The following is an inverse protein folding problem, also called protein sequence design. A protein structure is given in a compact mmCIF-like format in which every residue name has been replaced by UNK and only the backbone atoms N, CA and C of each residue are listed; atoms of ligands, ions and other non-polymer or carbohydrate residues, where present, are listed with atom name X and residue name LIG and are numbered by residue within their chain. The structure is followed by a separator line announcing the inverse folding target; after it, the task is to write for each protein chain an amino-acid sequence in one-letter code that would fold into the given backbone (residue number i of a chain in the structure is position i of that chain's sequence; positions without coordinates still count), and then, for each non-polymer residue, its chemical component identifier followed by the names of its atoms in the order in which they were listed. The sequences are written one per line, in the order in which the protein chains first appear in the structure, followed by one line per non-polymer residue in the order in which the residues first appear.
data_IF_828351306947
#
_entry.id   IF_828351306947
#
_cell.length_a   1.000
_cell.length_b   1.000
_cell.length_c   1.000
_cell.angle_alpha   90.00
_cell.angle_beta   90.00
_cell.angle_gamma   90.00
#
_symmetry.space_group_name_H-M   'P 1'
#
loop_
_entity.id
_entity.type
_entity.pdbx_description
1 polymer ?
#
# COMPACT_ATOMS: atom_id res chain seq x y z
N UNK A 1 11.13 19.60 -0.07
CA UNK A 1 10.76 18.16 0.12
C UNK A 1 8.99 18.61 0.09
N UNK A 2 7.96 18.36 -0.46
CA UNK A 2 6.55 19.33 -0.46
C UNK A 2 6.44 18.95 0.56
N UNK A 3 6.58 18.07 1.64
CA UNK A 3 5.43 17.47 2.32
C UNK A 3 3.95 16.89 2.83
N UNK A 4 4.16 16.59 1.61
CA UNK A 4 2.35 15.61 1.39
C UNK A 4 2.68 14.16 1.67
N UNK A 5 1.56 13.36 1.59
CA UNK A 5 1.10 12.04 0.91
C UNK A 5 2.66 11.15 2.05
N UNK A 6 2.16 11.59 3.40
CA UNK A 6 2.96 11.05 4.83
C UNK A 6 2.92 9.74 4.78
N UNK A 7 1.30 9.76 4.51
CA UNK A 7 0.20 8.19 4.73
C UNK A 7 -0.44 7.87 3.75
N UNK A 8 -0.49 6.82 3.16
CA UNK A 8 -0.75 6.22 2.25
C UNK A 8 -1.63 5.12 2.85
N UNK A 9 -3.29 4.90 2.23
CA UNK A 9 -3.92 3.68 2.15
C UNK A 9 -4.20 3.02 0.94
N UNK A 10 -4.07 2.03 0.38
CA UNK A 10 -4.64 1.40 -0.52
C UNK A 10 -4.07 -0.44 -0.32
N UNK A 11 -4.64 -0.84 -1.58
CA UNK A 11 -4.32 -2.10 -1.61
C UNK A 11 -3.36 -3.04 -2.34
N UNK A 12 -2.53 -4.18 -2.05
CA UNK A 12 -1.93 -4.66 -3.03
C UNK A 12 -0.17 -4.26 -2.39
N UNK A 13 1.06 -4.57 -2.50
CA UNK A 13 2.27 -4.55 -2.81
C UNK A 13 2.58 -3.35 -3.67
N UNK A 14 3.61 -3.02 -3.07
CA UNK A 14 4.10 -1.49 -3.85
C UNK A 14 5.74 -1.56 -4.31
N UNK A 15 6.23 -0.56 -5.00
CA UNK A 15 7.74 -1.05 -5.37
C UNK A 15 8.55 -0.53 -4.42
N UNK A 16 10.16 -0.77 -4.95
CA UNK A 16 10.83 -0.22 -3.52
C UNK A 16 10.96 1.40 -3.33
N UNK A 17 10.74 1.73 -4.48
CA UNK A 17 10.88 3.57 -4.36
C UNK A 17 9.82 4.06 -3.31
N UNK A 18 8.88 3.05 -3.02
CA UNK A 18 7.63 3.46 -1.95
C UNK A 18 8.40 3.04 -0.91
N UNK A 19 8.83 2.59 -0.47
CA UNK A 19 9.62 1.81 0.83
C UNK A 19 11.03 2.59 1.00
N UNK A 20 11.81 3.02 0.07
CA UNK A 20 12.45 4.16 0.04
C UNK A 20 12.15 5.26 0.43
N UNK A 21 11.47 6.29 0.12
CA UNK A 21 10.51 7.24 0.21
C UNK A 21 9.71 7.42 2.01
N UNK A 22 9.54 6.09 1.78
CA UNK A 22 8.84 6.06 3.55
C UNK A 22 9.76 6.11 4.37
N UNK A 23 11.07 5.72 4.39
CA UNK A 23 12.03 5.53 4.93
C UNK A 23 13.00 6.89 5.03
N UNK A 24 12.82 7.38 3.90
CA UNK A 24 13.55 8.86 3.95
C UNK A 24 13.19 10.28 4.34
N UNK A 25 11.28 10.28 4.37
CA UNK A 25 10.83 11.18 5.09
C UNK A 25 9.83 10.89 6.41
N UNK A 26 10.47 9.24 6.73
CA UNK A 26 9.06 9.22 7.91
C UNK A 26 7.34 8.84 7.84
N UNK A 27 7.32 8.47 6.29
CA UNK A 27 5.93 7.82 6.03
C UNK A 27 5.56 6.46 6.16
N UNK A 28 4.33 6.04 5.75
CA UNK A 28 3.91 4.78 5.73
C UNK A 28 2.89 4.39 4.61
N UNK A 29 2.82 3.24 4.71
CA UNK A 29 1.75 2.62 3.64
C UNK A 29 0.84 1.93 4.08
N UNK A 30 -0.09 1.69 4.52
CA UNK A 30 -1.29 1.24 4.57
C UNK A 30 -2.34 0.56 3.96
N UNK A 31 -1.94 -0.80 4.33
CA UNK A 31 -2.94 -1.88 2.86
C UNK A 31 -4.39 -2.19 3.56
N UNK A 32 -5.34 -2.16 2.67
CA UNK A 32 -6.71 -2.23 3.27
C UNK A 32 -6.70 -4.00 2.60
N UNK A 33 -8.13 -4.75 3.32
CA UNK A 33 -8.22 -5.75 2.47
C UNK A 33 -9.12 -5.24 1.40
N UNK A 34 -8.43 -5.67 -0.07
CA UNK A 34 -9.07 -5.83 -1.34
C UNK A 34 -10.35 -7.40 -1.65
N UNK A 35 -11.41 -6.38 -2.14
CA UNK A 35 -12.30 -7.06 -2.37
C UNK A 35 -13.66 -6.85 -1.63
N UNK A 36 -14.24 -6.69 -0.40
CA UNK A 36 -14.54 -6.55 0.30
C UNK A 36 -15.21 -4.62 0.27
N UNK A 37 -13.97 -4.09 -0.76
CA UNK A 37 -13.94 -3.01 -0.59
C UNK A 37 -15.78 -1.98 -0.52
N UNK A 38 -16.83 -2.66 -0.93
CA UNK A 38 -18.10 -2.06 -0.96
C UNK A 38 -18.99 -2.31 0.66
N UNK A 39 -18.61 -3.59 0.89
CA UNK A 39 -18.56 -3.67 2.45
C UNK A 39 -18.42 -2.54 3.54
N UNK A 40 -17.16 -2.49 3.16
CA UNK A 40 -16.25 -1.75 3.91
C UNK A 40 -16.44 0.03 3.89
N UNK A 41 -17.20 0.15 2.85
CA UNK A 41 -17.27 1.49 2.19
C UNK A 41 -18.30 1.58 3.18
N UNK A 42 -19.81 0.42 3.17
CA UNK A 42 -20.47 0.79 3.94
C UNK A 42 -20.99 0.52 5.36
N UNK A 43 -19.98 -0.06 5.95
CA UNK A 43 -19.81 -0.13 7.43
C UNK A 43 -18.74 1.04 7.92
N UNK A 44 -17.86 1.46 7.60
CA UNK A 44 -16.63 2.17 8.00
C UNK A 44 -16.83 3.78 7.75
N UNK A 45 -17.74 4.02 6.38
CA UNK A 45 -17.43 5.05 5.93
C UNK A 45 -18.65 6.34 6.38
N UNK A 46 -18.51 7.10 7.43
CA UNK A 46 -19.61 7.36 7.79
C UNK A 46 -20.23 9.50 7.30
N UNK A 47 -19.08 9.78 6.30
CA UNK A 47 -19.19 10.67 5.73
C UNK A 47 -18.32 10.63 4.57
N UNK A 48 -18.94 11.04 3.11
CA UNK A 48 -18.36 11.52 1.64
C UNK A 48 -18.84 12.60 1.13
N UNK A 49 -17.87 13.72 0.88
CA UNK A 49 -17.56 14.73 0.22
C UNK A 49 -16.32 14.72 -1.03
N UNK A 50 -17.61 16.14 -1.95
CA UNK A 50 -16.16 15.89 -2.80
C UNK A 50 -15.22 17.37 -2.51
N UNK A 51 -14.19 17.18 -2.66
CA UNK A 51 -13.34 18.43 -2.29
C UNK A 51 -12.85 19.02 -3.51
N UNK A 52 -12.31 18.59 -4.30
CA UNK A 52 -11.82 19.27 -5.44
C UNK A 52 -11.86 18.26 -6.88
N UNK A 53 -11.86 18.93 -7.91
CA UNK A 53 -12.01 18.33 -9.51
C UNK A 53 -13.10 17.24 -9.36
N UNK A 54 -14.09 17.46 -9.19
CA UNK A 54 -15.70 17.00 -9.03
C UNK A 54 -15.83 16.99 -11.17
N UNK A 55 -15.23 17.12 -11.67
CA UNK A 55 -15.09 16.74 -13.56
C UNK A 55 -14.58 15.94 -13.52
N UNK A 56 -14.33 14.92 -12.75
CA UNK A 56 -13.41 13.97 -12.68
C UNK A 56 -14.23 12.67 -12.59
N UNK A 57 -15.39 12.62 -11.87
CA UNK A 57 -16.18 12.13 -10.99
C UNK A 57 -15.87 11.12 -10.47
N UNK A 58 -16.14 9.59 -10.67
CA UNK A 58 -15.48 8.63 -9.10
C UNK A 58 -13.71 8.98 -9.12
N UNK A 59 -13.02 9.93 -9.75
CA UNK A 59 -11.61 10.15 -9.87
C UNK A 59 -11.67 11.20 -8.76
N UNK A 60 -12.56 12.01 -8.74
CA UNK A 60 -12.67 13.34 -7.94
C UNK A 60 -11.93 13.34 -6.51
N UNK A 61 -11.18 14.26 -6.15
CA UNK A 61 -10.74 14.27 -4.72
C UNK A 61 -11.78 13.86 -3.68
N UNK A 62 -11.43 13.75 -2.64
CA UNK A 62 -13.15 12.52 -1.90
C UNK A 62 -12.15 13.11 -0.23
N UNK A 63 -13.41 14.04 0.01
CA UNK A 63 -12.84 14.05 1.57
C UNK A 63 -13.74 12.75 2.40
N UNK A 64 -13.24 11.75 2.97
CA UNK A 64 -14.33 10.57 4.08
C UNK A 64 -13.74 10.27 5.45
N UNK A 65 -15.00 10.61 6.37
CA UNK A 65 -14.87 9.93 7.48
C UNK A 65 -15.10 8.88 7.70
N UNK A 66 -14.12 8.11 7.99
CA UNK A 66 -14.21 6.85 8.54
C UNK A 66 -13.97 5.93 9.93
N UNK A 67 -14.62 4.89 10.26
CA UNK A 67 -14.69 5.26 11.89
C UNK A 67 -14.38 3.40 11.68
N UNK A 68 -13.27 2.71 12.57
CA UNK A 68 -12.64 1.66 12.45
C UNK A 68 -12.89 0.75 11.01
N UNK A 69 -11.66 1.45 10.36
CA UNK A 69 -11.35 1.45 9.32
C UNK A 69 -10.42 0.67 9.17
N UNK A 70 -10.32 -1.16 8.73
CA UNK A 70 -9.42 -1.94 9.15
C UNK A 70 -8.55 -2.08 8.15
N UNK A 71 -6.84 -1.64 8.35
CA UNK A 71 -5.76 -2.01 7.47
C UNK A 71 -4.45 -2.16 8.02
N UNK A 72 -3.13 -2.74 7.35
CA UNK A 72 -2.26 -3.04 7.93
C UNK A 72 -1.04 -2.41 7.87
N UNK A 73 -0.43 -2.19 8.93
CA UNK A 73 1.44 -1.67 7.96
C UNK A 73 1.94 -2.25 7.32
N UNK A 74 1.65 -2.01 5.85
CA UNK A 74 2.63 -2.69 4.93
C UNK A 74 4.14 -2.33 4.83
N UNK A 75 4.46 -0.47 4.81
CA UNK A 75 5.26 -0.66 4.64
C UNK A 75 5.55 0.38 5.75
N UNK A 76 6.62 0.36 7.01
CA UNK A 76 7.07 1.21 7.46
C UNK A 76 7.87 2.52 7.49
N UNK A 77 8.47 3.95 8.66
CA UNK A 77 8.73 5.01 8.53
C UNK A 77 10.46 4.56 8.83
N UNK A 78 10.97 2.84 8.28
CA UNK A 78 12.25 2.09 9.00
C UNK A 78 12.56 1.92 7.60
N UNK A 79 11.64 1.37 6.71
CA UNK A 79 12.08 0.75 5.14
C UNK A 79 11.97 -0.55 5.41
N UNK A 80 11.09 -1.38 5.98
CA UNK A 80 10.53 -2.53 6.09
C UNK A 80 9.11 -2.50 5.38
N UNK A 81 9.08 -3.66 4.14
CA UNK A 81 7.72 -4.39 3.85
C UNK A 81 7.41 -5.36 4.18
N UNK A 82 6.42 -5.38 4.52
CA UNK A 82 5.49 -6.60 4.84
C UNK A 82 5.55 -7.89 3.31
N UNK A 83 5.29 -7.31 2.63
CA UNK A 83 6.21 -8.52 1.11
C UNK A 83 7.26 -8.87 0.81
N UNK A 84 8.32 -8.48 1.52
CA UNK A 84 9.42 -8.78 1.33
C UNK A 84 10.02 -10.22 1.46
N UNK A 85 9.50 -10.30 2.64
CA UNK A 85 9.29 -12.21 3.04
C UNK A 85 8.92 -12.90 2.05
N UNK A 86 8.15 -12.45 1.46
CA UNK A 86 7.15 -13.34 0.48
C UNK A 86 7.70 -13.68 -1.29
N UNK A 87 8.13 -12.32 -1.41
CA UNK A 87 9.01 -11.96 -2.27
C UNK A 87 10.24 -12.68 -2.54
N UNK A 88 10.63 -13.19 -1.89
CA UNK A 88 12.28 -13.85 -1.93
C UNK A 88 11.95 -14.82 -2.83
N UNK A 89 12.48 -14.97 -3.86
CA UNK A 89 12.86 -16.44 -4.68
C UNK A 89 13.65 -17.21 -3.35
N UNK A 90 12.99 -18.64 -3.39
CA UNK A 90 14.01 -19.01 -2.60
C UNK A 90 14.62 -20.07 -3.87
N UNK A 91 15.71 -19.68 -4.10
CA UNK A 91 16.91 -19.68 -4.93
C UNK A 91 17.35 -21.04 -4.46
N UNK A 92 16.41 -21.98 -4.65
CA UNK A 92 17.43 -23.73 -4.47
C UNK A 92 17.96 -23.50 -5.93
N UNK A 93 19.04 -22.64 -6.31
CA UNK A 93 20.55 -23.59 -6.85
C UNK A 93 20.03 -25.14 -6.90
N UNK A 94 19.59 -25.62 -8.13
CA UNK A 94 19.24 -27.11 -8.16
C UNK A 94 21.04 -26.98 -8.73
N UNK A 95 21.89 -28.21 -8.38
CA UNK A 95 22.92 -28.04 -8.77
C UNK A 95 23.35 -29.19 -10.16
N UNK A 96 23.13 -28.38 -11.20
CA UNK A 96 24.28 -29.06 -12.11
C UNK A 96 25.09 -29.85 -12.01
N UNK A 97 25.13 -31.23 -12.63
CA UNK A 97 26.11 -31.66 -12.30
C UNK A 97 27.47 -31.38 -13.53
N UNK A 98 28.20 -32.06 -12.70
CA UNK A 98 29.49 -31.51 -13.49
C UNK A 98 29.72 -32.03 -14.96
N UNK A 99 29.86 -30.78 -15.81
CA UNK A 99 30.10 -30.97 -17.33
C UNK A 99 30.57 -31.77 -17.54
N UNK A 100 30.45 -33.34 -18.15
CA UNK A 100 30.69 -34.20 -19.19
C UNK A 100 31.35 -33.59 -20.23
N UNK A 101 32.79 -33.40 -20.02
CA UNK A 101 33.17 -33.02 -21.29
C UNK A 101 33.90 -34.31 -22.35
#
# INVERSE_FOLDING_TARGET
KAGGSMIMLAKGNRSSVVTNACKANGGFYLGSIGGPAALLAQECIKKVEILDFEELGMEAVWKIEVENFPAFVVVDDKGNNFFDATTKSLGMTIPVGPDSG
#
